data_IF_598203812936
#
_entry.id   IF_598203812936
#
_cell.length_a   1.000
_cell.length_b   1.000
_cell.length_c   1.000
_cell.angle_alpha   90.00
_cell.angle_beta   90.00
_cell.angle_gamma   90.00
#
_symmetry.space_group_name_H-M   'P 1'
#
loop_
_entity.id
_entity.type
_entity.pdbx_description
1 polymer ?
#
# COMPACT_ATOMS: atom_id res chain seq x y z
N UNK A 1 -11.90 14.16 -19.72
CA UNK A 1 -11.12 13.16 -19.57
C UNK A 1 -10.63 13.17 -18.31
N UNK A 2 -9.89 11.81 -18.54
CA UNK A 2 -9.37 11.66 -17.25
C UNK A 2 -7.69 11.81 -16.92
N UNK A 3 -6.99 11.80 -15.96
CA UNK A 3 -5.34 11.72 -15.67
C UNK A 3 -5.02 10.42 -14.65
N UNK A 4 -4.53 9.70 -15.18
CA UNK A 4 -4.09 8.65 -14.08
C UNK A 4 -2.77 8.86 -13.73
N UNK A 5 -2.33 9.28 -12.35
CA UNK A 5 -0.91 9.91 -11.95
C UNK A 5 -0.54 8.60 -11.13
N UNK A 6 0.83 8.06 -11.25
CA UNK A 6 1.41 7.22 -10.81
C UNK A 6 2.91 8.19 -9.92
N UNK A 7 2.55 9.33 -10.32
CA UNK A 7 3.83 10.18 -9.57
C UNK A 7 3.20 10.10 -7.99
N UNK A 8 4.99 9.80 -7.53
CA UNK A 8 5.35 9.86 -6.22
C UNK A 8 5.92 11.02 -5.11
N UNK A 9 5.99 11.07 -3.96
CA UNK A 9 6.60 12.16 -3.38
C UNK A 9 6.52 13.27 -3.90
N UNK A 10 7.57 14.52 -3.61
CA UNK A 10 7.00 16.14 -4.02
C UNK A 10 6.81 16.51 -5.35
N UNK A 11 7.40 15.56 -6.29
CA UNK A 11 7.23 15.72 -7.57
C UNK A 11 5.30 15.51 -8.03
N UNK A 12 4.57 15.15 -6.86
CA UNK A 12 3.30 15.87 -7.18
C UNK A 12 3.04 17.04 -7.20
N UNK A 13 3.34 18.07 -6.64
CA UNK A 13 2.87 19.41 -6.41
C UNK A 13 3.61 20.00 -7.39
N UNK A 14 4.80 20.11 -8.44
CA UNK A 14 4.62 21.05 -9.53
C UNK A 14 3.98 20.10 -10.73
N UNK A 15 3.66 19.31 -10.41
CA UNK A 15 2.88 18.58 -11.10
C UNK A 15 1.24 19.33 -11.38
N UNK A 16 0.82 19.15 -10.05
CA UNK A 16 -0.48 19.17 -9.96
C UNK A 16 -0.50 21.11 -10.27
N UNK A 17 0.51 22.15 -9.65
CA UNK A 17 0.47 23.56 -9.88
C UNK A 17 0.61 24.16 -11.31
N UNK A 18 1.21 23.04 -12.06
CA UNK A 18 1.67 23.11 -13.53
C UNK A 18 0.00 23.02 -14.73
N UNK A 19 -0.40 21.71 -13.80
CA UNK A 19 -2.14 21.19 -14.37
C UNK A 19 -2.79 22.56 -14.39
N UNK A 20 -3.09 22.97 -12.80
CA UNK A 20 -3.82 24.56 -12.30
C UNK A 20 -2.88 25.59 -13.10
N UNK A 21 -1.86 25.99 -13.57
CA UNK A 21 -1.41 27.07 -14.22
C UNK A 21 -1.80 27.16 -16.30
N UNK A 22 -1.94 25.70 -16.42
CA UNK A 22 -2.82 25.58 -17.78
C UNK A 22 -4.20 25.78 -17.81
N UNK A 23 -4.82 26.02 -16.68
CA UNK A 23 -5.86 26.91 -16.25
C UNK A 23 -7.47 25.52 -16.45
N UNK A 24 -6.40 24.02 -16.18
CA UNK A 24 -7.39 22.93 -15.76
C UNK A 24 -7.54 22.65 -14.36
N UNK A 25 -8.90 22.21 -14.29
CA UNK A 25 -8.90 22.24 -13.22
C UNK A 25 -9.32 20.58 -12.31
N UNK A 26 -9.92 19.81 -11.81
CA UNK A 26 -10.34 18.68 -11.50
C UNK A 26 -12.09 18.96 -12.10
N UNK A 27 -12.84 19.83 -12.24
CA UNK A 27 -14.00 20.01 -13.01
C UNK A 27 -13.86 19.29 -14.58
N UNK A 28 -12.69 20.00 -15.06
CA UNK A 28 -12.27 19.48 -16.49
C UNK A 28 -11.67 18.23 -16.97
N UNK A 29 -10.79 18.21 -16.08
CA UNK A 29 -10.28 16.76 -16.31
C UNK A 29 -9.51 16.35 -14.68
N UNK A 30 -10.25 15.36 -14.65
CA UNK A 30 -9.77 15.15 -12.75
C UNK A 30 -8.78 14.21 -12.84
N UNK A 31 -7.78 14.22 -12.00
CA UNK A 31 -6.17 13.89 -11.59
C UNK A 31 -6.98 12.51 -10.72
N UNK A 32 -6.78 10.99 -11.12
CA UNK A 32 -6.53 10.14 -9.72
C UNK A 32 -5.72 9.52 -9.41
N UNK A 33 -4.83 9.81 -8.42
CA UNK A 33 -4.03 9.72 -7.90
C UNK A 33 -3.61 8.29 -6.93
N UNK A 34 -2.36 7.76 -7.12
CA UNK A 34 -2.41 6.23 -6.23
C UNK A 34 -1.30 6.50 -5.22
N UNK A 35 -0.97 7.42 -4.86
CA UNK A 35 0.62 7.90 -4.28
C UNK A 35 0.55 9.73 -4.20
N UNK A 36 -0.63 9.56 -3.22
CA UNK A 36 -0.46 11.19 -2.51
C UNK A 36 -1.49 10.73 -1.74
N UNK A 37 -1.16 10.87 0.00
CA UNK A 37 -1.55 10.84 0.65
C UNK A 37 -1.83 12.00 1.54
N UNK A 38 -2.45 12.10 2.70
CA UNK A 38 -2.70 13.36 3.94
C UNK A 38 -1.52 13.83 4.23
N UNK A 39 -0.58 13.20 4.81
CA UNK A 39 0.65 13.74 5.33
C UNK A 39 1.99 14.39 4.50
N UNK A 40 1.65 14.29 3.20
CA UNK A 40 2.35 14.63 2.02
C UNK A 40 1.86 16.13 1.77
N UNK A 41 0.15 15.74 1.52
CA UNK A 41 -0.42 17.28 1.13
C UNK A 41 -0.18 18.17 2.29
N UNK A 42 -0.09 17.70 3.84
CA UNK A 42 0.54 18.80 4.93
C UNK A 42 1.27 19.78 4.60
N UNK A 43 2.59 19.21 3.69
CA UNK A 43 3.44 20.19 3.01
C UNK A 43 3.50 21.09 2.10
N UNK A 44 2.04 21.26 1.77
CA UNK A 44 2.06 21.34 0.19
C UNK A 44 0.67 23.04 0.12
N UNK A 45 0.89 23.64 -0.66
CA UNK A 45 -0.31 24.29 -0.96
C UNK A 45 -1.42 23.63 -2.18
N UNK A 46 -2.21 23.11 -0.99
CA UNK A 46 -3.12 22.08 -2.06
C UNK A 46 -4.28 22.59 -2.52
N UNK A 47 -4.47 23.97 -2.80
CA UNK A 47 -5.32 25.25 -3.28
C UNK A 47 -5.53 23.95 -5.03
N UNK A 48 -4.33 23.49 -6.04
CA UNK A 48 -4.54 23.20 -7.18
C UNK A 48 -4.86 21.83 -6.91
N UNK A 49 -5.21 21.30 -6.02
CA UNK A 49 -5.51 19.52 -5.44
C UNK A 49 -6.76 19.55 -4.84
N UNK A 50 -7.02 20.76 -4.68
CA UNK A 50 -8.99 19.94 -4.36
C UNK A 50 -9.91 19.84 -5.51
N UNK A 51 -10.50 18.87 -4.53
CA UNK A 51 -11.46 18.12 -5.86
C UNK A 51 -10.47 17.27 -6.77
N UNK A 52 -9.53 16.82 -6.80
CA UNK A 52 -8.51 15.71 -7.36
C UNK A 52 -9.15 14.59 -6.40
N UNK A 53 -9.00 13.53 -7.17
CA UNK A 53 -9.28 12.25 -6.53
C UNK A 53 -7.87 11.54 -6.08
N UNK A 54 -7.95 10.96 -5.27
CA UNK A 54 -6.74 9.93 -5.00
C UNK A 54 -7.48 8.63 -4.33
N UNK A 55 -6.64 7.30 -4.43
CA UNK A 55 -7.40 5.91 -4.51
C UNK A 55 -6.39 5.33 -3.11
N UNK A 56 -7.09 4.76 -2.22
CA UNK A 56 -6.39 4.14 -1.14
C UNK A 56 -7.33 3.16 -0.73
N UNK A 57 -6.55 2.70 0.92
CA UNK A 57 -6.82 1.34 1.64
C UNK A 57 -7.65 2.30 3.06
N UNK A 58 -7.17 3.40 3.14
CA UNK A 58 -7.57 4.16 4.61
C UNK A 58 -7.24 5.63 4.35
N UNK A 59 -8.14 6.24 4.99
CA UNK A 59 -7.73 7.84 5.37
C UNK A 59 -8.08 8.19 6.48
N UNK A 60 -7.67 9.19 6.71
CA UNK A 60 -7.66 9.75 8.14
C UNK A 60 -9.26 10.13 9.03
N UNK A 61 -9.87 10.45 7.85
CA UNK A 61 -11.28 10.62 7.62
C UNK A 61 -12.27 9.92 8.24
N UNK A 62 -11.75 8.43 8.09
CA UNK A 62 -12.65 7.30 8.09
C UNK A 62 -13.21 7.10 9.56
N UNK A 63 -14.38 7.42 10.00
CA UNK A 63 -15.27 7.41 11.19
C UNK A 63 -15.52 6.60 11.60
N UNK A 64 -14.72 5.58 12.47
CA UNK A 64 -14.55 4.83 13.38
C UNK A 64 -13.77 5.00 14.49
N UNK A 65 -14.31 4.30 15.90
CA UNK A 65 -14.07 4.69 17.73
C UNK A 65 -12.24 4.26 17.51
N UNK A 66 -11.56 3.20 16.88
CA UNK A 66 -10.13 3.05 16.81
C UNK A 66 -9.73 4.07 16.05
N UNK A 67 -10.08 4.38 14.91
CA UNK A 67 -9.63 5.34 13.80
C UNK A 67 -9.60 6.89 14.98
N UNK A 68 -10.81 7.00 15.77
CA UNK A 68 -10.55 8.33 16.55
C UNK A 68 -9.45 8.11 17.67
N UNK A 69 -9.31 6.97 18.58
CA UNK A 69 -8.23 6.47 19.06
C UNK A 69 -6.72 6.81 18.61
N UNK A 70 -6.58 6.41 17.82
CA UNK A 70 -5.74 5.97 16.61
C UNK A 70 -5.05 7.60 16.72
N UNK A 71 -5.49 8.29 15.90
CA UNK A 71 -5.78 9.70 15.46
C UNK A 71 -5.22 10.73 16.62
N UNK A 72 -5.88 10.45 17.49
CA UNK A 72 -5.50 10.76 18.90
C UNK A 72 -4.44 10.69 19.33
N UNK A 73 -4.21 9.51 19.45
CA UNK A 73 -2.50 9.02 19.80
C UNK A 73 -1.48 9.37 19.33
N UNK A 74 -1.68 9.29 17.98
CA UNK A 74 -0.51 9.47 16.63
C UNK A 74 -0.59 10.91 17.33
N UNK A 75 -1.06 11.92 17.15
CA UNK A 75 -1.09 13.64 17.40
C UNK A 75 -0.33 13.64 18.63
N UNK A 76 -0.54 12.70 19.63
CA UNK A 76 -0.12 12.77 21.05
C UNK A 76 1.12 12.36 21.01
N UNK A 77 1.60 11.67 20.28
CA UNK A 77 2.90 10.92 20.35
C UNK A 77 3.89 12.00 19.71
N UNK A 78 3.26 12.63 18.55
CA UNK A 78 3.89 13.40 17.28
C UNK A 78 4.53 14.96 18.35
N UNK A 79 3.31 15.44 19.25
CA UNK A 79 3.76 16.59 20.47
C UNK A 79 4.72 16.28 21.47
N UNK A 80 4.36 15.11 22.15
CA UNK A 80 5.34 14.55 22.81
C UNK A 80 7.06 14.41 22.70
N UNK A 81 7.03 14.13 21.29
CA UNK A 81 8.68 13.48 20.96
C UNK A 81 8.74 15.06 20.17
N UNK A 82 7.85 16.09 19.98
CA UNK A 82 8.62 16.81 19.59
C UNK A 82 9.11 16.94 18.22
N UNK A 83 8.09 16.18 17.24
CA UNK A 83 8.51 15.93 15.82
C UNK A 83 7.38 17.11 15.08
N UNK A 84 8.31 17.19 13.72
CA UNK A 84 7.76 18.63 13.04
C UNK A 84 6.19 18.96 12.64
N UNK A 85 5.52 20.11 13.05
CA UNK A 85 3.99 20.18 13.51
C UNK A 85 3.21 19.49 14.35
N UNK A 86 4.04 19.03 15.63
CA UNK A 86 3.74 18.50 16.37
C UNK A 86 1.92 18.04 16.64
N UNK A 87 1.19 18.69 17.35
CA UNK A 87 -0.41 17.72 17.48
C UNK A 87 -1.17 18.57 15.87
N UNK A 88 -0.44 19.06 14.55
CA UNK A 88 -0.83 19.17 13.32
C UNK A 88 -0.71 18.11 12.65
N UNK A 89 0.42 17.54 13.08
CA UNK A 89 0.39 16.19 11.88
C UNK A 89 -0.43 15.69 11.71
N UNK A 90 -0.73 14.86 11.03
CA UNK A 90 -2.21 13.99 10.24
C UNK A 90 -1.62 12.42 9.93
N UNK A 91 -2.24 11.52 10.04
CA UNK A 91 -1.96 9.69 9.37
C UNK A 91 -2.46 9.74 8.36
N UNK A 92 -2.03 8.66 7.49
CA UNK A 92 -2.73 8.54 6.27
C UNK A 92 -2.40 6.80 6.06
N UNK A 93 -2.69 6.23 5.00
CA UNK A 93 -2.96 4.83 4.77
C UNK A 93 -1.49 4.11 4.95
N UNK A 94 -0.52 4.51 4.57
CA UNK A 94 0.82 4.02 4.98
C UNK A 94 1.47 3.93 6.36
N UNK A 95 1.06 5.30 7.66
CA UNK A 95 0.91 5.38 8.62
C UNK A 95 0.19 4.01 9.49
N UNK A 96 -0.96 3.97 8.60
CA UNK A 96 -1.96 3.07 9.34
C UNK A 96 -1.51 1.36 9.09
N UNK A 97 -0.97 1.40 7.75
CA UNK A 97 -0.18 0.09 7.80
C UNK A 97 0.79 -0.43 8.17
N UNK A 98 1.46 0.54 8.55
CA UNK A 98 2.63 -0.19 9.66
C UNK A 98 2.03 0.07 10.79
N UNK A 99 1.53 1.04 11.63
CA UNK A 99 0.66 0.64 12.55
C UNK A 99 0.03 -0.84 13.25
N UNK A 100 -0.73 -1.19 11.99
CA UNK A 100 -1.50 -2.80 12.37
C UNK A 100 -0.10 -3.57 11.87
N UNK A 101 0.59 -3.63 11.21
CA UNK A 101 1.42 -4.55 10.41
C UNK A 101 1.94 -5.10 11.70
N UNK A 102 3.15 -4.05 13.04
CA UNK A 102 3.33 -4.28 13.93
C UNK A 102 2.09 -5.11 15.04
N UNK A 103 1.16 -5.55 15.15
CA UNK A 103 -0.13 -5.95 16.24
C UNK A 103 -0.31 -6.97 15.28
N UNK A 104 -0.17 -7.18 14.34
CA UNK A 104 -0.23 -8.50 13.07
C UNK A 104 0.75 -9.71 13.65
N UNK A 105 2.09 -8.80 13.18
CA UNK A 105 3.48 -9.68 13.98
C UNK A 105 3.29 -9.88 15.23
N UNK A 106 2.55 -9.11 16.04
CA UNK A 106 2.33 -9.41 17.68
C UNK A 106 1.55 -11.02 17.91
N UNK A 107 0.19 -10.88 17.10
CA UNK A 107 -0.81 -12.13 17.39
C UNK A 107 -0.02 -13.23 17.02
N UNK A 108 0.73 -13.12 15.70
CA UNK A 108 1.70 -13.94 14.66
C UNK A 108 2.13 -14.55 16.17
N UNK A 109 3.39 -14.19 16.52
CA UNK A 109 4.26 -14.46 17.90
C UNK A 109 3.30 -15.11 19.03
N UNK A 110 2.31 -14.25 19.28
CA UNK A 110 1.41 -15.51 20.34
C UNK A 110 1.21 -16.43 20.33
N UNK A 111 0.41 -16.41 18.58
CA UNK A 111 -0.27 -17.86 18.13
C UNK A 111 0.89 -19.19 18.23
N UNK A 112 1.96 -18.11 17.39
CA UNK A 112 3.17 -19.12 17.55
C UNK A 112 3.95 -19.93 18.69
N UNK A 113 3.97 -18.79 19.75
CA UNK A 113 4.59 -19.02 21.38
C UNK A 113 6.09 -19.08 21.09
N UNK A 114 6.76 -18.42 19.57
CA UNK A 114 8.12 -17.96 19.40
C UNK A 114 7.84 -16.80 18.41
N UNK A 115 9.34 -16.68 18.55
CA UNK A 115 9.64 -15.14 17.51
C UNK A 115 10.15 -15.63 16.19
N UNK A 116 10.35 -17.40 16.34
CA UNK A 116 11.36 -17.45 14.86
C UNK A 116 10.28 -17.46 14.38
N UNK A 117 11.40 -17.02 12.95
CA UNK A 117 10.35 -16.29 11.36
C UNK A 117 9.50 -17.04 10.67
N UNK A 118 10.02 -18.79 10.83
CA UNK A 118 9.46 -19.55 10.21
C UNK A 118 7.81 -19.92 10.79
N UNK A 119 8.17 -19.95 12.25
CA UNK A 119 6.86 -20.27 13.12
C UNK A 119 5.95 -18.87 12.96
N UNK A 120 6.32 -17.84 13.09
CA UNK A 120 5.83 -16.57 13.06
C UNK A 120 4.86 -16.52 11.52
N UNK A 121 5.53 -16.99 10.77
CA UNK A 121 4.90 -16.49 9.12
C UNK A 121 3.75 -17.91 8.83
N UNK A 122 3.99 -18.41 9.61
CA UNK A 122 3.23 -19.43 9.10
C UNK A 122 1.71 -19.67 10.46
N UNK A 123 1.91 -19.28 11.52
CA UNK A 123 1.26 -18.14 11.88
C UNK A 123 0.43 -17.29 11.84
N UNK A 124 0.97 -16.10 10.88
CA UNK A 124 0.20 -15.15 10.27
C UNK A 124 -0.95 -15.37 9.51
N UNK A 125 -1.40 -16.45 8.23
CA UNK A 125 -2.23 -16.09 7.37
C UNK A 125 -3.37 -16.39 8.05
N UNK A 126 -4.87 -16.17 7.17
CA UNK A 126 -5.71 -16.21 7.97
C UNK A 126 -6.41 -15.58 9.07
N UNK A 127 -5.32 -14.42 9.67
CA UNK A 127 -5.95 -13.42 11.04
C UNK A 127 -6.69 -12.33 10.48
N UNK A 128 -7.12 -12.17 11.32
CA UNK A 128 -8.01 -11.16 11.41
C UNK A 128 -7.41 -9.90 12.12
N UNK A 129 -7.29 -8.57 11.83
CA UNK A 129 -7.50 -7.61 12.87
C UNK A 129 -8.33 -6.31 12.89
N UNK A 130 -8.33 -5.88 13.97
CA UNK A 130 -9.41 -4.71 13.95
C UNK A 130 -8.17 -3.42 13.88
N UNK A 131 -8.51 -2.88 12.64
CA UNK A 131 -7.46 -1.56 12.51
C UNK A 131 -8.12 -0.21 12.08
N UNK A 132 -7.59 0.77 12.51
CA UNK A 132 -7.85 2.17 12.12
C UNK A 132 -9.28 2.19 11.29
N UNK A 133 -8.56 1.66 10.42
CA UNK A 133 -10.00 1.66 8.72
C UNK A 133 -10.83 0.80 8.78
N UNK A 134 -11.10 0.19 9.75
CA UNK A 134 -11.65 -1.02 9.77
C UNK A 134 -11.32 -2.60 9.97
N UNK A 135 -11.76 -3.88 9.75
CA UNK A 135 -11.43 -4.83 10.25
C UNK A 135 -10.38 -5.24 8.68
N UNK A 136 -9.39 -6.15 8.90
CA UNK A 136 -8.64 -6.68 7.53
C UNK A 136 -8.15 -7.80 8.02
N UNK A 137 -7.98 -8.56 6.76
CA UNK A 137 -7.66 -9.69 6.92
C UNK A 137 -6.37 -10.43 6.19
N UNK A 138 -5.15 -11.23 6.64
CA UNK A 138 -3.91 -11.56 6.22
C UNK A 138 -4.75 -12.67 4.98
N UNK A 139 -4.33 -12.18 3.71
CA UNK A 139 -4.70 -13.67 3.10
C UNK A 139 -4.08 -15.13 3.33
N UNK A 140 -4.93 -15.92 3.26
CA UNK A 140 -5.02 -17.40 3.92
C UNK A 140 -3.58 -18.16 3.23
N UNK A 141 -3.29 -17.76 1.68
CA UNK A 141 -2.56 -18.11 1.07
C UNK A 141 -0.92 -17.74 0.58
N UNK A 142 -1.13 -15.99 1.35
CA UNK A 142 0.16 -15.12 1.12
C UNK A 142 0.08 -13.84 2.35
N UNK A 143 1.35 -13.24 2.04
CA UNK A 143 1.62 -12.39 2.74
C UNK A 143 1.04 -11.33 2.85
N UNK A 144 0.18 -11.02 1.95
CA UNK A 144 -0.76 -9.77 1.37
C UNK A 144 -1.83 -9.44 2.68
N UNK A 145 -2.89 -8.43 2.66
CA UNK A 145 -3.90 -8.01 3.28
C UNK A 145 -5.31 -8.01 2.36
N UNK A 146 -6.35 -8.30 2.67
CA UNK A 146 -7.52 -7.90 2.25
C UNK A 146 -7.64 -6.53 2.85
N UNK A 147 -8.10 -5.64 2.21
CA UNK A 147 -8.50 -4.30 2.89
C UNK A 147 -9.34 -3.76 1.86
N UNK A 148 -10.35 -2.94 2.61
CA UNK A 148 -11.46 -2.14 1.71
C UNK A 148 -10.65 -1.29 0.31
N UNK A 149 -10.95 -0.72 -0.37
CA UNK A 149 -10.89 0.15 -1.67
C UNK A 149 -11.68 1.58 -1.37
N UNK A 150 -11.38 2.30 -1.24
CA UNK A 150 -11.58 3.35 -1.06
C UNK A 150 -11.38 4.77 -2.24
N UNK A 151 -11.60 5.55 -2.95
CA UNK A 151 -12.06 6.67 -3.61
C UNK A 151 -12.09 8.11 -2.51
N UNK A 152 -11.05 8.97 -2.53
CA UNK A 152 -11.34 10.27 -1.87
C UNK A 152 -11.18 11.40 -2.52
N UNK A 153 -11.97 12.22 -2.37
CA UNK A 153 -11.91 13.83 -3.06
C UNK A 153 -10.86 14.20 -2.09
N UNK A 154 -10.12 15.21 -2.40
CA UNK A 154 -9.09 15.78 -1.86
C UNK A 154 -9.43 17.31 -1.13
N UNK A 155 -9.92 17.47 -0.12
CA UNK A 155 -10.35 18.53 0.42
C UNK A 155 -9.14 19.95 0.53
N UNK A 156 -10.47 21.25 1.01
CA UNK A 156 -9.16 22.51 1.30
C UNK A 156 -8.20 22.51 2.21
N UNK A 157 -8.14 21.39 3.21
CA UNK A 157 -7.36 21.53 4.22
C UNK A 157 -6.53 20.14 4.53
N UNK A 158 -6.32 19.90 2.84
CA UNK A 158 -5.42 18.31 2.62
C UNK A 158 -6.18 17.12 3.42
N UNK A 159 -7.23 17.39 3.61
CA UNK A 159 -7.37 15.68 4.23
C UNK A 159 -8.55 15.00 2.91
N UNK A 160 -8.69 14.01 2.95
CA UNK A 160 -9.52 13.32 1.54
C UNK A 160 -10.96 13.10 2.00
N UNK A 161 -12.11 13.24 1.87
CA UNK A 161 -13.61 12.60 1.58
C UNK A 161 -13.70 11.88 1.31
N UNK A 162 -14.21 10.58 1.58
CA UNK A 162 -14.46 9.41 0.82
C UNK A 162 -15.72 10.05 0.08
N UNK A 163 -15.80 9.25 -0.93
CA UNK A 163 -16.70 9.13 -2.14
C UNK A 163 -17.32 7.91 -2.56
N UNK A 164 -16.15 6.96 -2.91
CA UNK A 164 -16.36 5.73 -2.89
C UNK A 164 -15.86 5.08 -1.87
N UNK A 165 -16.80 4.10 -1.41
CA UNK A 165 -15.96 2.67 -0.95
C UNK A 165 -16.33 1.40 -1.59
N UNK A 166 -15.30 0.09 -1.36
CA UNK A 166 -15.69 -1.31 -1.66
C UNK A 166 -16.98 -1.86 -0.53
N UNK A 167 -17.62 -2.19 -1.11
CA UNK A 167 -19.18 -3.07 -0.13
C UNK A 167 -17.78 -4.18 0.88
N UNK A 168 -17.05 -4.30 0.81
CA UNK A 168 -16.05 -4.93 1.62
C UNK A 168 -14.41 -5.37 1.75
N UNK A 169 -13.69 -6.64 2.09
CA UNK A 169 -12.57 -5.90 1.94
C UNK A 169 -12.58 -6.49 0.52
N UNK A 170 -11.39 -6.22 -0.21
CA UNK A 170 -10.78 -6.78 -1.76
C UNK A 170 -9.48 -7.79 -1.03
N UNK A 171 -9.91 -8.41 -2.20
CA UNK A 171 -8.94 -9.69 -1.90
C UNK A 171 -7.50 -9.46 -2.81
N UNK A 172 -6.56 -9.36 -2.03
CA UNK A 172 -4.97 -9.23 -2.70
C UNK A 172 -5.04 -9.69 -3.92
N UNK A 173 -4.55 -9.22 -4.72
CA UNK A 173 -4.26 -9.59 -6.16
C UNK A 173 -3.04 -8.91 -6.69
N UNK A 174 -1.95 -10.04 -6.34
CA UNK A 174 0.00 -9.29 -6.33
C UNK A 174 -0.17 -9.41 -7.59
N UNK A 175 -0.66 -10.42 -8.12
CA UNK A 175 -0.14 -10.53 -9.69
C UNK A 175 -1.55 -10.10 -10.75
N UNK A 176 -1.56 -9.34 -11.76
CA UNK A 176 -3.18 -8.93 -12.43
C UNK A 176 -3.18 -9.94 -13.53
N UNK A 177 -4.57 -10.27 -13.78
CA UNK A 177 -4.64 -11.47 -14.33
C UNK A 177 -4.73 -10.68 -15.83
N UNK A 178 -4.52 -9.26 -16.73
CA UNK A 178 -4.64 -8.39 -17.35
C UNK A 178 -2.83 -8.52 -17.99
N UNK A 179 -1.93 -8.15 -16.89
CA UNK A 179 -0.13 -8.26 -17.00
C UNK A 179 0.52 -9.61 -17.02
N UNK A 180 -0.38 -10.52 -15.89
CA UNK A 180 0.40 -11.28 -15.22
C UNK A 180 -0.41 -12.44 -15.30
N UNK A 181 -1.24 -13.00 -16.56
CA UNK A 181 -2.37 -13.87 -16.07
C UNK A 181 -1.65 -15.37 -15.43
N UNK A 182 -0.42 -15.41 -15.71
CA UNK A 182 -0.43 -16.70 -15.91
C UNK A 182 0.77 -16.70 -14.52
N UNK A 183 0.51 -15.59 -13.58
CA UNK A 183 1.29 -15.50 -12.16
C UNK A 183 0.23 -15.78 -11.20
N UNK A 184 0.48 -16.51 -10.39
CA UNK A 184 0.01 -16.34 -8.77
C UNK A 184 1.00 -16.40 -7.76
N UNK A 185 0.42 -16.04 -6.32
CA UNK A 185 1.62 -15.97 -5.07
C UNK A 185 0.71 -17.04 -4.26
N UNK A 186 1.28 -18.14 -3.40
CA UNK A 186 1.29 -19.21 -2.64
C UNK A 186 2.11 -19.20 -1.83
N UNK A 187 2.04 -18.99 -0.76
CA UNK A 187 3.48 -19.20 -0.10
C UNK A 187 2.97 -20.46 1.23
N UNK A 188 1.77 -21.03 1.40
CA UNK A 188 2.12 -22.79 2.03
C UNK A 188 2.10 -23.53 0.84
N UNK A 189 1.54 -23.09 -0.14
CA UNK A 189 1.93 -24.94 -1.20
C UNK A 189 3.08 -24.76 -2.47
N UNK A 190 3.36 -23.43 -2.49
CA UNK A 190 4.46 -23.26 -3.22
C UNK A 190 5.45 -22.51 -3.41
N UNK A 191 5.58 -21.91 -2.28
CA UNK A 191 6.87 -21.05 -1.41
C UNK A 191 7.11 -19.71 -1.99
N UNK A 192 6.10 -19.20 -2.58
CA UNK A 192 5.89 -17.67 -3.03
C UNK A 192 5.22 -17.73 -4.65
N UNK A 193 6.33 -16.74 -5.32
CA UNK A 193 5.13 -16.80 -7.10
C UNK A 193 5.18 -18.20 -7.66
N UNK A 194 4.45 -18.26 -8.53
CA UNK A 194 4.22 -19.12 -8.95
C UNK A 194 3.79 -18.96 -10.68
N UNK A 195 3.57 -19.88 -10.94
CA UNK A 195 3.17 -19.84 -12.46
C UNK A 195 1.42 -20.95 -12.58
N UNK A 196 0.57 -20.16 -12.84
CA UNK A 196 -0.76 -20.55 -13.06
C UNK A 196 -0.74 -21.29 -14.35
N UNK A 197 -0.72 -22.98 -14.55
CA UNK A 197 -0.82 -23.64 -15.62
C UNK A 197 0.45 -24.40 -16.06
N UNK A 198 1.21 -24.82 -15.96
CA UNK A 198 2.24 -25.69 -16.32
C UNK A 198 2.36 -26.85 -15.05
N UNK A 199 2.02 -27.98 -16.55
CA UNK A 199 2.32 -29.50 -15.45
C UNK A 199 4.05 -29.42 -14.83
N UNK A 200 3.49 -29.91 -13.99
CA UNK A 200 4.83 -30.50 -13.03
C UNK A 200 6.22 -30.18 -13.72
N UNK A 201 6.95 -29.50 -12.85
CA UNK A 201 8.67 -29.01 -13.54
C UNK A 201 8.93 -30.61 -13.59
N UNK A 202 9.40 -30.96 -14.62
CA UNK A 202 10.45 -31.70 -14.47
C UNK A 202 11.07 -31.78 -13.32
N UNK A 203 11.83 -33.49 -12.95
CA UNK A 203 12.78 -33.41 -11.80
C UNK A 203 13.86 -32.43 -11.63
N UNK A 204 14.59 -31.95 -10.46
CA UNK A 204 15.79 -31.10 -10.54
C UNK A 204 16.87 -31.58 -11.58
N UNK A 205 17.01 -32.93 -12.23
CA UNK A 205 18.26 -33.11 -12.51
C UNK A 205 18.66 -33.32 -13.65
N UNK A 206 17.76 -32.07 -14.33
CA UNK A 206 18.44 -31.52 -15.56
C UNK A 206 19.10 -30.34 -15.33
N UNK A 207 18.94 -29.38 -14.46
CA UNK A 207 19.65 -28.02 -14.51
C UNK A 207 21.18 -28.36 -13.97
N UNK A 208 21.61 -29.32 -13.92
CA UNK A 208 23.21 -29.74 -13.51
C UNK A 208 23.78 -29.92 -14.55
N UNK A 209 23.95 -29.62 -15.86
CA UNK A 209 24.34 -30.00 -17.05
C UNK A 209 25.61 -28.73 -17.18
N UNK A 210 26.53 -28.94 -16.56
CA UNK A 210 28.00 -27.91 -16.84
C UNK A 210 28.08 -27.46 -17.83
N UNK A 211 27.00 -28.19 -18.90
CA UNK A 211 27.75 -27.38 -20.75
C UNK A 211 26.23 -26.90 -21.13
N UNK A 212 25.82 -26.27 -20.46
CA UNK A 212 24.45 -25.33 -20.69
C UNK A 212 24.75 -24.36 -19.17
N UNK A 213 26.17 -23.01 -19.81
CA UNK A 213 26.54 -21.86 -18.82
C UNK A 213 25.28 -21.47 -18.56
N UNK A 214 24.87 -21.40 -16.75
CA UNK A 214 23.92 -20.53 -16.60
C UNK A 214 24.81 -18.87 -15.70
N UNK A 215 24.97 -18.20 -16.95
CA UNK A 215 25.37 -16.69 -16.37
C UNK A 215 24.57 -15.76 -15.39
N UNK A 216 24.87 -15.88 -13.95
CA UNK A 216 23.60 -15.34 -12.80
C UNK A 216 24.38 -13.90 -12.37
N UNK A 217 25.49 -13.31 -12.58
CA UNK A 217 26.76 -12.74 -12.16
C UNK A 217 26.40 -11.33 -13.32
N UNK A 218 25.43 -11.23 -14.14
CA UNK A 218 25.98 -10.05 -14.94
C UNK A 218 24.84 -9.11 -15.35
N UNK A 219 23.87 -8.91 -14.01
CA UNK A 219 22.99 -8.15 -14.15
C UNK A 219 22.35 -7.08 -12.71
N UNK A 220 23.77 -6.51 -12.77
CA UNK A 220 23.69 -4.97 -11.78
C UNK A 220 24.20 -4.11 -12.21
N UNK A 221 22.66 -3.31 -12.47
CA UNK A 221 22.87 -2.14 -13.93
C UNK A 221 23.91 -1.01 -13.03
N UNK A 222 25.10 -0.94 -14.46
CA UNK A 222 25.66 0.22 -13.79
C UNK A 222 25.05 1.17 -14.77
N UNK A 223 25.56 2.40 -13.06
CA UNK A 223 25.13 4.17 -14.07
C UNK A 223 25.85 4.53 -14.98
N UNK A 224 25.19 4.87 -15.94
CA UNK A 224 26.04 5.38 -17.41
C UNK A 224 26.01 6.74 -16.65
N UNK A 225 26.82 7.88 -16.95
CA UNK A 225 26.91 9.30 -16.75
C UNK A 225 27.22 9.80 -18.33
N UNK A 226 25.95 10.51 -18.49
CA UNK A 226 26.17 11.28 -19.80
C UNK A 226 25.43 12.58 -19.13
#
# INVERSE_FOLDING_TARGET
AAVISTINGDSNVPFYKEFGNQGLRAEDAPIMAFSVAEDELRGMDTSALVGHLAAWNYYQSVDTPQNKKFVANFKAYCKRNNLPDGENRVTDDPIEAAYFGVYVWKQAVEKAGSIEVDAVRKAVYGQKFLAPGGQIMMDEANQHTHKPVLIGEILKNGQLKTIWRSKGLVKPEPWSEYTNPEKGCDWINHQGTRSKGLVKPEPWSEYTNPEKGCDWINHQGTYQKK
#
